data_IF_150509176361
#
_entry.id   IF_150509176361
#
_cell.length_a   1.000
_cell.length_b   1.000
_cell.length_c   1.000
_cell.angle_alpha   90.00
_cell.angle_beta   90.00
_cell.angle_gamma   90.00
#
_symmetry.space_group_name_H-M   'P 1'
#
loop_
_entity.id
_entity.type
_entity.pdbx_description
1 polymer ?
#
# COMPACT_ATOMS: atom_id res chain seq x y z
N UNK A 1 -15.39 5.22 3.68
CA UNK A 1 -14.64 6.23 2.54
C UNK A 1 -15.72 7.58 1.79
N UNK A 2 -15.28 8.12 1.59
CA UNK A 2 -16.50 8.94 -0.01
C UNK A 2 -15.27 9.02 -0.92
N UNK A 3 -16.10 9.42 -1.83
CA UNK A 3 -15.78 9.11 -3.03
C UNK A 3 -14.09 9.85 -3.31
N UNK A 4 -13.86 10.52 -2.83
CA UNK A 4 -12.91 11.51 -2.96
C UNK A 4 -11.46 10.86 -2.25
N UNK A 5 -11.75 10.14 -1.29
CA UNK A 5 -10.88 9.15 -0.29
C UNK A 5 -10.78 7.96 -1.65
N UNK A 6 -11.63 7.15 -2.16
CA UNK A 6 -11.70 6.29 -3.09
C UNK A 6 -10.86 6.76 -4.22
N UNK A 7 -10.79 7.77 -4.79
CA UNK A 7 -9.86 8.11 -6.15
C UNK A 7 -8.65 8.27 -5.64
N UNK A 8 -8.18 8.95 -4.49
CA UNK A 8 -6.62 9.20 -3.76
C UNK A 8 -5.84 7.93 -3.67
N UNK A 9 -7.09 6.76 -2.93
CA UNK A 9 -6.22 5.26 -3.11
C UNK A 9 -6.15 4.95 -4.49
N UNK A 10 -7.00 5.12 -5.41
CA UNK A 10 -6.97 4.07 -6.58
C UNK A 10 -5.81 4.89 -7.63
N UNK A 11 -5.18 6.26 -7.35
CA UNK A 11 -4.12 6.71 -7.61
C UNK A 11 -2.77 6.30 -7.07
N UNK A 12 -3.11 5.68 -6.00
CA UNK A 12 -1.49 5.37 -5.47
C UNK A 12 -1.35 3.88 -5.86
N UNK A 13 -2.81 3.33 -6.27
CA UNK A 13 -2.54 1.90 -6.62
C UNK A 13 -2.28 1.66 -8.30
N UNK A 14 -2.62 2.29 -9.19
CA UNK A 14 -2.07 2.50 -10.05
C UNK A 14 -0.70 3.23 -10.31
N UNK A 15 -0.18 3.89 -9.78
CA UNK A 15 1.27 3.68 -9.82
C UNK A 15 2.10 3.07 -9.03
N UNK A 16 1.32 2.11 -8.05
CA UNK A 16 2.30 1.16 -7.85
C UNK A 16 2.27 -0.04 -8.99
N UNK A 17 0.98 -0.13 -9.32
CA UNK A 17 1.00 -1.43 -10.44
C UNK A 17 2.02 -0.98 -12.11
N UNK A 18 1.77 0.34 -12.37
CA UNK A 18 2.86 0.84 -12.78
C UNK A 18 4.37 0.65 -12.67
N UNK A 19 4.98 0.72 -11.48
CA UNK A 19 6.30 0.37 -10.96
C UNK A 19 6.67 -0.71 -9.87
N UNK A 20 6.17 -0.78 -9.66
CA UNK A 20 6.27 -2.55 -8.73
C UNK A 20 4.44 -3.56 -9.18
N UNK A 21 4.68 -3.93 -10.16
CA UNK A 21 3.56 -5.05 -10.25
C UNK A 21 3.63 -5.92 -9.61
N UNK A 22 4.00 -6.13 -8.31
CA UNK A 22 4.18 -7.52 -7.73
C UNK A 22 3.13 -7.55 -6.75
N UNK A 23 3.12 -5.91 -5.98
CA UNK A 23 2.33 -5.28 -4.99
C UNK A 23 0.94 -5.36 -5.21
N UNK A 24 0.48 -5.79 -4.20
CA UNK A 24 -1.35 -6.03 -4.70
C UNK A 24 -2.21 -4.82 -3.39
N UNK A 25 -3.58 -4.10 -3.66
CA UNK A 25 -4.47 -3.80 -3.31
C UNK A 25 -5.08 -4.75 -2.39
N UNK A 26 -5.11 -4.89 -0.56
CA UNK A 26 -6.12 -5.48 0.26
C UNK A 26 -7.00 -4.48 0.52
N UNK A 27 -7.80 -5.07 0.81
CA UNK A 27 -9.39 -4.28 1.68
C UNK A 27 -9.88 -5.27 2.71
N UNK A 28 -9.26 -5.09 3.65
CA UNK A 28 -9.71 -5.45 4.76
C UNK A 28 -10.70 -4.98 6.29
N UNK A 29 -11.87 -5.08 6.22
CA UNK A 29 -12.59 -4.52 7.22
C UNK A 29 -12.78 -2.70 7.16
N UNK A 30 -12.51 -2.25 5.88
CA UNK A 30 -12.36 -0.59 5.75
C UNK A 30 -11.32 -0.27 5.83
N UNK A 31 -10.09 -0.73 5.81
CA UNK A 31 -9.01 -0.35 5.80
C UNK A 31 -8.07 -0.75 4.32
N UNK A 32 -7.56 0.23 3.97
CA UNK A 32 -7.02 0.19 2.68
C UNK A 32 -5.62 -0.34 2.85
N UNK A 33 -4.50 -1.33 2.39
CA UNK A 33 -3.24 -2.07 2.88
C UNK A 33 -3.27 -2.77 1.36
N UNK A 34 -1.41 -2.29 1.56
CA UNK A 34 -0.43 -2.80 0.47
C UNK A 34 0.08 -4.05 0.43
N UNK A 35 -0.07 -5.14 0.03
CA UNK A 35 0.68 -6.62 0.08
C UNK A 35 1.85 -6.59 -0.81
N UNK A 36 2.99 -6.63 -0.70
CA UNK A 36 3.94 -6.36 -1.25
C UNK A 36 5.01 -7.81 -2.24
N UNK A 37 3.62 -9.19 -1.66
CA UNK A 37 4.16 -10.31 -2.51
C UNK A 37 5.72 -10.82 -2.13
N UNK A 38 6.47 -10.20 -1.13
CA UNK A 38 7.98 -10.10 -0.72
C UNK A 38 8.39 -10.33 0.74
N UNK A 39 9.39 -11.35 0.68
CA UNK A 39 9.89 -11.85 2.08
C UNK A 39 10.79 -10.55 2.58
N UNK A 40 11.47 -9.33 1.61
CA UNK A 40 12.14 -8.68 1.54
C UNK A 40 11.85 -7.37 0.91
N UNK A 41 11.51 -6.42 1.10
CA UNK A 41 10.74 -5.20 0.65
C UNK A 41 12.41 -4.03 0.82
N UNK A 42 12.10 -3.55 -0.53
CA UNK A 42 13.63 -2.18 -0.21
C UNK A 42 12.38 -1.06 0.23
N UNK A 43 12.96 -0.91 1.49
CA UNK A 43 11.87 0.31 1.94
C UNK A 43 11.78 1.50 1.10
N UNK A 44 13.47 1.81 0.31
CA UNK A 44 13.18 2.98 -0.80
C UNK A 44 11.99 3.15 -1.69
N UNK A 45 11.06 1.52 -1.91
CA UNK A 45 9.67 1.99 -2.94
C UNK A 45 9.02 1.78 -2.32
N UNK A 46 8.94 1.76 -0.84
CA UNK A 46 7.56 2.13 0.17
C UNK A 46 7.47 3.65 0.20
N UNK A 47 9.38 4.44 0.75
CA UNK A 47 9.06 5.96 1.09
C UNK A 47 8.65 6.39 -0.23
N UNK A 48 9.12 5.81 -1.71
CA UNK A 48 8.53 7.18 -2.88
C UNK A 48 7.12 6.71 -2.52
N UNK A 49 6.25 5.64 -2.29
CA UNK A 49 4.69 5.73 -2.58
C UNK A 49 4.20 6.79 -1.15
N UNK A 50 4.91 6.59 0.66
CA UNK A 50 4.43 7.20 1.63
C UNK A 50 4.87 9.44 0.94
N UNK A 51 5.65 9.82 0.58
CA UNK A 51 6.39 10.61 0.46
C UNK A 51 5.40 11.47 -1.02
N UNK A 52 5.30 10.66 -2.44
CA UNK A 52 4.48 10.92 -3.32
C UNK A 52 3.21 11.35 -2.78
N UNK A 53 2.50 10.78 -2.30
CA UNK A 53 1.38 10.86 -2.02
C UNK A 53 0.95 11.01 -0.79
N UNK A 54 1.75 11.76 0.57
CA UNK A 54 1.38 12.15 1.32
C UNK A 54 0.64 10.96 2.25
N UNK A 55 1.03 9.59 2.43
CA UNK A 55 0.37 8.18 3.11
C UNK A 55 1.01 8.17 4.33
N UNK A 56 0.87 7.55 5.77
CA UNK A 56 1.00 6.97 6.71
C UNK A 56 1.02 5.58 6.55
N UNK A 57 1.96 4.74 6.86
CA UNK A 57 1.96 3.25 7.62
C UNK A 57 1.07 3.51 8.92
N UNK A 58 -0.13 2.30 8.74
CA UNK A 58 -0.65 2.30 10.15
C UNK A 58 -0.64 1.16 10.96
N UNK A 59 -0.36 0.33 10.65
CA UNK A 59 0.09 -1.24 10.52
C UNK A 59 1.01 -1.94 9.43
N UNK A 60 1.77 -2.73 10.51
CA UNK A 60 2.36 -4.24 9.50
C UNK A 60 2.48 -5.57 10.15
N UNK A 61 1.75 -6.25 9.13
CA UNK A 61 1.90 -7.86 9.72
C UNK A 61 2.80 -8.42 8.24
N UNK A 62 2.72 -9.33 9.03
CA UNK A 62 3.50 -10.70 8.62
C UNK A 62 2.80 -11.51 8.12
N UNK A 63 2.60 -12.14 6.64
CA UNK A 63 2.08 -13.15 6.19
C UNK A 63 3.70 -14.76 6.27
N UNK A 64 2.95 -15.71 7.09
CA UNK A 64 3.86 -16.93 6.92
C UNK A 64 4.26 -17.17 5.58
N UNK A 65 4.06 -16.47 4.51
CA UNK A 65 4.51 -17.49 3.21
C UNK A 65 4.11 -16.27 1.76
N UNK A 66 3.66 -15.67 2.35
CA UNK A 66 3.33 -14.28 1.04
C UNK A 66 3.71 -12.51 1.28
N UNK A 67 4.75 -12.22 1.90
CA UNK A 67 4.82 -11.08 2.38
C UNK A 67 4.34 -10.13 3.10
N UNK A 68 5.03 -8.92 3.33
CA UNK A 68 5.02 -7.72 3.99
C UNK A 68 3.32 -7.53 3.86
N UNK A 69 2.48 -6.99 4.65
CA UNK A 69 1.22 -6.14 4.53
C UNK A 69 1.52 -4.78 5.61
N UNK A 70 1.09 -3.81 4.23
CA UNK A 70 1.28 -2.36 4.94
C UNK A 70 0.16 -1.80 4.93
N UNK A 71 -0.60 -1.46 6.38
CA UNK A 71 -1.83 -1.04 6.25
C UNK A 71 -1.51 0.61 6.06
N UNK A 72 -2.04 1.48 4.99
CA UNK A 72 -1.63 2.85 4.52
C UNK A 72 -3.34 3.64 5.36
N UNK A 73 -2.80 4.89 5.09
CA UNK A 73 -3.65 5.90 5.13
C UNK A 73 -3.83 7.52 4.77
N UNK A 74 -4.35 7.77 3.74
CA UNK A 74 -4.01 9.52 3.33
C UNK A 74 -4.29 10.18 5.07
N UNK A 75 -3.24 11.22 4.39
CA UNK A 75 -3.50 12.22 5.76
C UNK A 75 -4.08 13.34 4.91
#
# INVERSE_FOLDING_TARGET
MNETEIKKYDEIFDFIENNIPDWEKVVTEGNIKIKTNQHMVKFEHMEQVLEKFNVKITDVAYTDYYGIIFGIKIE
#
